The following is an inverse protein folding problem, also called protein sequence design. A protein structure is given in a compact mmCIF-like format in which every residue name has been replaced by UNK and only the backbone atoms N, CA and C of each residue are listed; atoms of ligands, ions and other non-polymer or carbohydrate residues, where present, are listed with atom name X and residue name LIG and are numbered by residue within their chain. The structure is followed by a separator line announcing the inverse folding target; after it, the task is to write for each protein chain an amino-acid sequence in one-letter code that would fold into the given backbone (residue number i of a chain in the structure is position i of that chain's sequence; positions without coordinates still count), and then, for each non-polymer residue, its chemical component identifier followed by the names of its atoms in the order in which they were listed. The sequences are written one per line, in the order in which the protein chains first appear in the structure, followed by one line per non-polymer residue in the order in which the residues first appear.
data_IF_412464293639
#
_entry.id   IF_412464293639
#
_cell.length_a   1.000
_cell.length_b   1.000
_cell.length_c   1.000
_cell.angle_alpha   90.00
_cell.angle_beta   90.00
_cell.angle_gamma   90.00
#
_symmetry.space_group_name_H-M   'P 1'
#
loop_
_entity.id
_entity.type
_entity.pdbx_description
1 polymer ?
#
# COMPACT_ATOMS: atom_id res chain seq x y z
N UNK A 1 -0.81 10.18 23.24
CA UNK A 1 0.27 11.06 22.52
C UNK A 1 -0.71 11.11 21.35
N UNK A 2 -0.86 12.77 20.89
CA UNK A 2 -1.85 13.03 19.72
C UNK A 2 -1.20 12.91 18.32
N UNK A 3 -1.72 12.33 17.67
CA UNK A 3 -1.45 12.12 16.29
C UNK A 3 -1.59 13.14 15.53
N UNK A 4 -0.35 13.75 15.37
CA UNK A 4 0.03 15.01 14.43
C UNK A 4 -0.19 14.98 13.30
N UNK A 5 -1.02 14.70 12.08
CA UNK A 5 -1.44 14.75 10.63
C UNK A 5 0.24 15.69 10.27
N UNK A 6 0.82 15.59 9.33
CA UNK A 6 2.10 16.24 8.80
C UNK A 6 1.50 16.82 7.83
N UNK A 7 0.64 18.23 7.28
CA UNK A 7 0.73 18.70 6.05
C UNK A 7 1.48 18.56 4.97
N UNK A 8 2.69 18.95 5.20
CA UNK A 8 3.79 18.84 5.26
C UNK A 8 4.39 17.61 4.19
N UNK A 9 4.63 16.72 4.77
CA UNK A 9 5.08 15.34 4.27
C UNK A 9 3.63 14.68 3.60
N UNK A 10 2.32 14.82 3.75
CA UNK A 10 1.16 15.11 3.22
C UNK A 10 1.24 15.28 1.59
N UNK A 11 1.31 16.33 1.65
CA UNK A 11 1.57 17.27 -0.02
C UNK A 11 2.91 16.78 -0.92
N UNK A 12 3.79 16.35 -0.11
CA UNK A 12 4.95 15.94 -0.60
C UNK A 12 4.95 14.43 -1.07
N UNK A 13 4.19 13.79 -0.45
CA UNK A 13 3.68 12.24 -0.76
C UNK A 13 2.84 12.14 -1.45
N UNK A 14 1.68 13.42 -1.62
CA UNK A 14 0.52 13.53 -2.94
C UNK A 14 1.27 13.77 -4.39
N UNK A 15 2.35 15.07 -4.22
CA UNK A 15 2.79 15.50 -5.45
C UNK A 15 3.64 14.60 -6.73
N UNK A 16 4.75 14.10 -5.40
CA UNK A 16 5.75 13.06 -5.97
C UNK A 16 4.63 11.33 -6.42
N UNK A 17 3.24 11.07 -6.28
CA UNK A 17 2.76 10.11 -6.23
C UNK A 17 2.19 10.68 -7.55
N UNK A 18 1.52 11.78 -7.84
CA UNK A 18 1.02 12.66 -9.13
C UNK A 18 2.01 12.39 -10.25
N UNK A 19 3.60 12.79 -10.03
CA UNK A 19 4.02 12.62 -10.73
C UNK A 19 4.81 11.12 -11.66
N UNK A 20 4.61 10.50 -10.82
CA UNK A 20 5.20 9.22 -10.55
C UNK A 20 3.89 8.02 -11.59
N UNK A 21 2.32 8.71 -10.95
CA UNK A 21 1.31 8.10 -11.89
C UNK A 21 0.86 8.54 -13.07
N UNK A 22 1.63 10.09 -13.48
CA UNK A 22 1.14 10.47 -14.74
C UNK A 22 2.28 9.79 -16.03
N UNK A 23 3.98 9.92 -15.23
CA UNK A 23 5.18 9.53 -16.43
C UNK A 23 5.01 7.78 -16.70
N UNK A 24 4.37 7.37 -15.95
CA UNK A 24 3.89 5.67 -15.97
C UNK A 24 2.73 6.00 -16.74
N UNK A 25 1.70 6.40 -17.00
CA UNK A 25 0.67 6.16 -17.80
C UNK A 25 -0.17 5.36 -16.97
N UNK A 26 -0.15 5.85 -15.78
CA UNK A 26 -1.31 4.75 -15.32
C UNK A 26 -2.65 5.59 -14.68
N UNK A 27 -3.95 5.07 -15.20
CA UNK A 27 -5.23 5.40 -15.04
C UNK A 27 -5.84 5.88 -13.01
N UNK A 28 -5.47 4.50 -13.16
CA UNK A 28 -6.40 4.71 -11.52
C UNK A 28 -5.32 5.39 -10.63
N UNK A 29 -5.88 7.04 -10.78
CA UNK A 29 -4.82 7.96 -10.00
C UNK A 29 -5.56 8.39 -9.06
N UNK A 30 -7.24 8.80 -8.93
CA UNK A 30 -7.74 9.35 -7.47
C UNK A 30 -7.62 8.69 -6.68
N UNK A 31 -7.76 7.27 -6.44
CA UNK A 31 -7.51 6.34 -5.23
C UNK A 31 -6.13 6.76 -4.89
N UNK A 32 -5.10 5.76 -6.04
CA UNK A 32 -4.00 6.41 -5.75
C UNK A 32 -2.89 7.85 -4.76
N UNK A 33 -3.56 8.69 -5.42
CA UNK A 33 -2.76 10.13 -5.20
C UNK A 33 -3.80 9.79 -3.51
N UNK A 34 -4.87 9.98 -2.97
CA UNK A 34 -4.90 9.80 -1.93
C UNK A 34 -4.34 9.40 -0.75
N UNK A 35 -4.18 7.86 -1.19
CA UNK A 35 -3.68 6.77 0.05
C UNK A 35 -2.22 7.39 -0.03
N UNK A 36 -1.36 7.82 -0.94
CA UNK A 36 -0.44 8.27 -0.95
C UNK A 36 -0.23 10.03 0.25
N UNK A 37 -1.26 10.66 -0.15
CA UNK A 37 -0.68 11.64 0.97
C UNK A 37 -1.37 11.14 2.57
N UNK A 38 -2.90 10.14 2.20
CA UNK A 38 -2.43 9.88 3.92
C UNK A 38 -1.45 9.15 4.16
N UNK A 39 -0.85 8.18 3.50
CA UNK A 39 0.25 7.42 4.28
C UNK A 39 1.41 8.37 4.29
N UNK A 40 1.54 9.46 3.85
CA UNK A 40 2.59 10.32 4.12
C UNK A 40 2.35 11.51 5.53
N UNK A 41 0.82 11.82 5.09
CA UNK A 41 1.01 12.64 6.33
C UNK A 41 0.58 12.03 7.48
N UNK A 42 0.23 10.74 7.44
CA UNK A 42 0.43 9.98 8.83
C UNK A 42 2.10 9.72 9.39
N UNK A 43 3.24 9.94 9.06
CA UNK A 43 4.03 9.30 8.39
C UNK A 43 4.11 7.70 9.17
N UNK A 44 3.14 7.06 8.48
CA UNK A 44 3.43 6.21 8.29
C UNK A 44 4.62 5.02 7.88
N UNK A 45 5.10 4.26 8.81
CA UNK A 45 6.58 3.41 8.94
C UNK A 45 5.60 1.97 8.30
N UNK A 46 4.59 1.34 8.45
CA UNK A 46 4.34 0.05 7.32
C UNK A 46 3.09 0.28 7.12
N UNK A 47 2.97 0.15 5.75
CA UNK A 47 1.98 0.44 5.07
C UNK A 47 1.65 -0.68 3.92
N UNK A 48 0.28 -1.38 4.24
CA UNK A 48 0.11 -2.63 4.05
C UNK A 48 -0.94 -2.34 2.89
N UNK A 49 -0.50 -3.01 1.63
CA UNK A 49 -2.03 -2.96 0.64
C UNK A 49 -2.47 -4.88 0.38
N UNK A 50 -3.84 -4.34 0.54
CA UNK A 50 -4.59 -5.54 -0.07
C UNK A 50 -5.09 -5.35 -1.32
N UNK A 51 -3.75 -5.96 -2.33
CA UNK A 51 -4.54 -5.76 -4.05
C UNK A 51 -5.22 -6.94 -4.37
N UNK A 52 -5.96 -6.15 -5.16
CA UNK A 52 -6.95 -7.30 -5.59
C UNK A 52 -6.42 -7.25 -7.61
N UNK A 53 -6.67 -8.68 -7.56
CA UNK A 53 -6.17 -9.33 -9.13
C UNK A 53 -7.24 -8.38 -10.34
N UNK A 54 -6.13 -7.62 -11.47
CA UNK A 54 -6.90 -6.42 -12.09
C UNK A 54 -6.91 -4.97 -11.32
N UNK A 55 -6.86 -4.95 -10.19
CA UNK A 55 -6.62 -3.42 -9.55
C UNK A 55 -5.14 -2.28 -10.12
N UNK A 56 -4.59 -2.85 -11.10
CA UNK A 56 -3.59 -2.47 -11.71
C UNK A 56 -2.18 -2.21 -10.65
N UNK A 57 -1.36 -1.33 -10.98
CA UNK A 57 -0.35 -1.09 -10.26
C UNK A 57 -0.42 0.62 -9.47
N UNK A 58 -1.44 1.20 -9.68
CA UNK A 58 -1.43 2.53 -9.34
C UNK A 58 -1.07 2.96 -8.08
N UNK A 59 -1.92 2.25 -7.47
CA UNK A 59 -1.90 1.79 -5.42
C UNK A 59 -0.61 1.70 -4.97
N UNK A 60 0.13 0.51 -5.14
CA UNK A 60 1.27 0.13 -5.09
C UNK A 60 2.02 1.60 -5.33
N UNK A 61 1.97 2.04 -6.64
CA UNK A 61 2.65 2.80 -7.28
C UNK A 61 2.80 4.31 -5.94
N UNK A 62 1.46 4.75 -5.94
CA UNK A 62 1.58 5.61 -5.24
C UNK A 62 1.99 5.25 -3.68
N UNK A 63 1.48 4.41 -3.04
CA UNK A 63 2.19 4.06 -1.50
C UNK A 63 2.92 4.11 -1.50
N UNK A 64 4.61 3.62 -2.48
CA UNK A 64 5.85 3.26 -2.67
C UNK A 64 6.27 4.95 -2.51
N UNK A 65 6.34 5.47 -3.61
CA UNK A 65 6.29 7.05 -3.56
C UNK A 65 6.16 7.51 -1.75
N UNK A 66 5.51 7.58 -1.34
CA UNK A 66 5.01 7.99 0.03
C UNK A 66 5.74 7.49 1.15
N UNK A 67 5.84 6.21 1.27
CA UNK A 67 6.76 5.57 1.81
C UNK A 67 8.39 6.17 2.32
N UNK A 68 9.02 6.66 0.77
CA UNK A 68 9.93 7.06 0.87
C UNK A 68 10.26 8.35 1.41
N UNK A 69 9.47 9.72 1.47
CA UNK A 69 9.48 10.56 2.36
C UNK A 69 9.51 10.00 4.02
N UNK A 70 8.75 9.12 4.32
CA UNK A 70 8.87 8.29 5.65
C UNK A 70 9.85 7.91 6.34
N UNK A 71 10.78 7.06 5.46
CA UNK A 71 11.07 5.80 5.55
C UNK A 71 10.97 4.37 6.02
N UNK A 72 9.66 4.95 5.46
CA UNK A 72 8.76 3.77 5.89
C UNK A 72 8.77 2.24 5.08
N UNK A 73 7.94 1.42 4.91
CA UNK A 73 7.92 0.03 4.24
C UNK A 73 6.72 -0.05 3.51
N UNK A 74 6.61 -0.64 2.13
CA UNK A 74 5.57 -1.07 1.72
C UNK A 74 5.04 -2.84 1.71
N UNK A 75 4.41 -2.85 2.30
CA UNK A 75 4.01 -4.76 1.78
C UNK A 75 2.17 -4.47 1.01
N UNK A 76 2.46 -5.30 -0.04
CA UNK A 76 1.40 -5.93 -0.47
C UNK A 76 1.20 -7.83 0.10
N UNK A 77 -0.36 -7.42 0.24
CA UNK A 77 -0.57 -8.86 1.07
C UNK A 77 -1.19 -9.77 -0.03
N UNK A 78 -1.06 -10.81 -0.73
CA UNK A 78 -1.48 -11.70 -2.07
C UNK A 78 -1.82 -13.40 -1.12
N UNK A 79 -2.89 -13.75 -1.67
CA UNK A 79 -3.49 -15.05 -0.92
C UNK A 79 -2.87 -15.98 -1.40
N UNK A 80 -1.58 -16.43 -2.92
CA UNK A 80 -1.00 -17.28 -3.16
C UNK A 80 0.08 -16.68 -4.18
N UNK A 81 1.00 -17.72 -4.46
CA UNK A 81 2.22 -17.55 -5.84
C UNK A 81 1.62 -16.50 -6.59
N UNK A 82 0.91 -17.18 -7.72
CA UNK A 82 0.20 -16.74 -8.33
C UNK A 82 0.01 -15.31 -8.31
N UNK A 83 -0.86 -15.10 -7.40
CA UNK A 83 -1.38 -13.58 -6.86
C UNK A 83 -0.06 -12.60 -7.00
N UNK A 84 1.17 -13.11 -6.27
CA UNK A 84 2.43 -12.00 -5.53
C UNK A 84 3.08 -12.31 -7.26
N UNK A 85 3.26 -13.06 -8.20
CA UNK A 85 3.44 -13.13 -9.48
C UNK A 85 2.70 -11.89 -10.60
N UNK A 86 1.47 -12.13 -10.37
CA UNK A 86 0.66 -11.05 -11.12
C UNK A 86 0.72 -9.31 -10.54
N UNK A 87 1.23 -9.59 -9.24
CA UNK A 87 1.16 -8.35 -8.88
C UNK A 87 2.48 -7.26 -9.18
N UNK A 88 3.67 -8.66 -8.61
CA UNK A 88 5.06 -8.01 -8.99
C UNK A 88 5.03 -7.58 -10.87
N UNK A 89 4.32 -8.70 -11.13
CA UNK A 89 4.28 -8.32 -12.70
C UNK A 89 3.35 -6.67 -13.40
N UNK A 90 2.36 -6.42 -12.41
CA UNK A 90 2.17 -5.44 -12.69
C UNK A 90 2.67 -4.16 -12.64
N UNK A 91 3.57 -4.07 -11.16
CA UNK A 91 4.66 -2.75 -10.68
C UNK A 91 5.54 -3.17 -11.63
N UNK A 92 5.96 -4.26 -11.89
CA UNK A 92 7.12 -4.26 -13.31
C UNK A 92 6.81 -3.49 -13.88
N UNK A 93 5.24 -3.84 -15.31
CA UNK A 93 5.04 -2.70 -16.20
C UNK A 93 4.77 -1.69 -16.11
N UNK A 94 4.38 -1.20 -14.50
CA UNK A 94 4.55 0.13 -14.56
C UNK A 94 5.86 0.91 -13.76
N UNK A 95 7.17 0.11 -14.36
CA UNK A 95 8.68 0.86 -14.44
C UNK A 95 8.73 1.03 -12.66
N UNK A 96 8.08 -0.47 -11.68
CA UNK A 96 8.60 0.11 -10.16
C UNK A 96 9.03 -1.16 -9.77
N UNK A 97 10.39 -1.60 -9.00
CA UNK A 97 10.82 -2.68 -8.81
C UNK A 97 10.45 -2.76 -7.74
N UNK A 98 10.06 -4.19 -7.73
CA UNK A 98 9.04 -4.68 -6.33
C UNK A 98 10.25 -5.86 -5.51
N UNK A 99 10.90 -5.51 -4.52
CA UNK A 99 11.33 -6.38 -3.36
C UNK A 99 10.66 -7.61 -2.90
N UNK A 100 11.54 -8.85 -2.65
CA UNK A 100 10.40 -9.87 -2.60
C UNK A 100 10.09 -9.90 -0.98
N UNK A 101 10.82 -8.92 -0.29
CA UNK A 101 10.06 -8.91 1.14
C UNK A 101 9.25 -7.67 1.34
N UNK A 102 8.57 -7.17 -0.18
CA UNK A 102 7.35 -6.31 -0.57
C UNK A 102 6.43 -7.24 -0.50
N UNK A 103 6.33 -7.95 -0.74
CA UNK A 103 5.27 -8.88 -0.97
C UNK A 103 5.17 -10.11 0.27
N UNK A 104 3.75 -9.95 0.82
CA UNK A 104 3.68 -11.12 1.65
C UNK A 104 2.32 -12.10 1.38
N UNK A 105 2.99 -13.28 1.34
CA UNK A 105 2.11 -14.52 0.32
C UNK A 105 1.88 -15.60 1.59
N UNK A 106 -0.31 -15.89 1.89
CA UNK A 106 -0.48 -17.11 1.91
C UNK A 106 -1.94 -16.05 2.11
N UNK A 107 -2.57 -17.00 2.46
CA UNK A 107 -4.34 -16.30 3.10
C UNK A 107 -4.24 -15.69 4.17
N UNK A 108 -4.90 -14.76 4.03
CA UNK A 108 -5.15 -13.71 5.15
C UNK A 108 -5.18 -13.92 6.57
N UNK A 109 -4.83 -15.00 7.29
CA UNK A 109 -4.28 -14.84 8.43
C UNK A 109 -2.61 -15.32 8.68
N UNK A 110 -2.38 -15.69 7.21
CA UNK A 110 -0.90 -16.69 7.08
C UNK A 110 0.07 -15.31 6.44
N UNK A 111 -0.72 -14.68 5.75
CA UNK A 111 -0.30 -12.99 5.04
C UNK A 111 0.12 -12.06 6.14
N UNK A 112 -1.16 -11.67 7.09
CA UNK A 112 -0.89 -11.12 8.14
C UNK A 112 -0.11 -11.67 9.42
N UNK A 113 0.29 -12.34 9.74
CA UNK A 113 0.68 -13.12 10.94
C UNK A 113 1.99 -12.54 11.04
N UNK A 114 2.70 -11.77 10.42
CA UNK A 114 3.99 -11.18 10.51
C UNK A 114 4.06 -9.69 10.44
N UNK A 115 2.78 -9.40 10.20
CA UNK A 115 2.50 -7.73 10.27
C UNK A 115 2.12 -7.52 11.36
N UNK A 116 2.76 -7.30 12.04
CA UNK A 116 2.62 -6.63 13.87
C UNK A 116 2.73 -4.86 13.14
N UNK A 117 1.97 -4.01 13.78
CA UNK A 117 2.01 -2.52 14.06
C UNK A 117 2.30 -1.93 12.80
N UNK A 118 1.04 -2.28 12.31
CA UNK A 118 0.23 -1.82 10.61
C UNK A 118 0.04 0.05 11.41
N UNK A 119 0.69 0.78 10.34
CA UNK A 119 0.03 2.04 10.27
C UNK A 119 -0.56 2.55 9.41
N UNK A 120 -0.84 2.13 8.12
CA UNK A 120 -1.97 2.27 7.12
C UNK A 120 -1.81 1.01 6.46
N UNK A 121 -3.54 0.69 6.77
CA UNK A 121 -3.45 -0.10 5.21
C UNK A 121 -5.02 -0.30 4.39
N UNK A 122 -4.50 -0.10 3.17
CA UNK A 122 -5.69 0.03 2.19
C UNK A 122 -5.92 -1.34 1.52
N UNK A 123 -7.02 -1.47 1.61
CA UNK A 123 -7.91 -2.68 1.05
C UNK A 123 -9.05 -2.60 -0.16
N UNK A 124 -8.67 -3.40 -1.28
CA UNK A 124 -9.06 -3.71 -2.26
C UNK A 124 -10.23 -4.31 -1.72
N UNK A 125 -11.81 -3.28 -1.84
CA UNK A 125 -12.87 -4.35 -1.66
C UNK A 125 -13.38 -5.30 -2.67
N UNK A 126 -12.92 -4.75 -3.88
CA UNK A 126 -12.80 -6.05 -5.47
C UNK A 126 -12.46 -7.59 -4.29
N UNK A 127 -11.89 -7.49 -3.86
CA UNK A 127 -11.11 -9.08 -2.92
C UNK A 127 -12.01 -9.56 -2.69
N UNK A 128 -12.42 -11.05 -3.04
CA UNK A 128 -12.92 -11.43 -1.82
C UNK A 128 -12.97 -12.11 -0.41
N UNK A 129 -11.93 -12.13 -0.01
CA UNK A 129 -11.18 -12.09 1.30
C UNK A 129 -10.87 -10.59 1.80
N UNK A 130 -11.45 -9.77 1.62
CA UNK A 130 -11.57 -8.01 1.90
C UNK A 130 -11.66 -8.51 3.55
N UNK A 131 -12.54 -8.81 3.77
CA UNK A 131 -13.72 -9.01 5.29
C UNK A 131 -12.33 -9.64 6.25
N UNK A 132 -11.69 -10.94 5.77
CA UNK A 132 -11.08 -11.10 6.29
C UNK A 132 -9.65 -11.01 6.63
N UNK A 133 -9.25 -10.23 5.97
CA UNK A 133 -7.85 -9.53 5.65
C UNK A 133 -7.75 -8.21 6.68
N UNK A 134 -9.28 -7.86 6.96
CA UNK A 134 -9.46 -6.85 7.44
C UNK A 134 -9.40 -7.22 9.13
N UNK A 135 -10.03 -8.15 9.43
CA UNK A 135 -9.79 -8.88 10.78
C UNK A 135 -8.66 -9.07 11.13
N UNK A 136 -7.58 -9.71 10.15
CA UNK A 136 -6.16 -10.11 10.71
C UNK A 136 -5.49 -9.16 10.64
N UNK A 137 -5.43 -8.05 10.59
CA UNK A 137 -4.89 -6.63 10.67
C UNK A 137 -4.12 -6.56 12.37
N UNK A 138 -3.31 -6.33 12.18
CA UNK A 138 -2.45 -5.85 13.33
C UNK A 138 -1.88 -4.49 13.68
N UNK A 139 -3.02 -3.18 14.10
CA UNK A 139 -2.73 -2.36 13.77
C UNK A 139 -1.83 -1.92 14.95
N UNK A 140 -1.25 -0.91 14.68
CA UNK A 140 -0.35 0.02 15.85
C UNK A 140 -0.79 0.90 16.40
N UNK A 141 -0.63 1.50 18.00
CA UNK A 141 -1.03 2.14 18.34
C UNK A 141 -1.30 3.75 17.81
N UNK A 142 -0.97 3.78 16.29
CA UNK A 142 -1.29 4.87 15.57
C UNK A 142 -2.03 4.47 13.91
N UNK A 143 -2.10 3.07 14.49
CA UNK A 143 -3.14 2.60 12.99
C UNK A 143 -3.98 2.90 12.58
N UNK A 144 -4.24 2.50 11.11
CA UNK A 144 -5.58 3.22 10.08
C UNK A 144 -5.57 1.99 9.16
N UNK A 145 -6.97 2.21 8.89
CA UNK A 145 -7.74 0.96 7.72
C UNK A 145 -8.89 2.02 6.96
N UNK A 146 -8.22 1.95 5.21
CA UNK A 146 -8.95 2.78 4.39
C UNK A 146 -9.20 2.11 3.63
#
# INVERSE_FOLDING_TARGET
MKLVWCPETALKAYVDAVKALAERGLEERSVAELVSAMAGGWKAQLVVEAWARDAGAATGVGLRAAVEHVRGRHVCVVPDEQWAAEYVGAMRRAGSSVEAESVAVGEAEGAMRELEGVDLMVVDCRRRDAKTVLREVRPGARGMVV
#
